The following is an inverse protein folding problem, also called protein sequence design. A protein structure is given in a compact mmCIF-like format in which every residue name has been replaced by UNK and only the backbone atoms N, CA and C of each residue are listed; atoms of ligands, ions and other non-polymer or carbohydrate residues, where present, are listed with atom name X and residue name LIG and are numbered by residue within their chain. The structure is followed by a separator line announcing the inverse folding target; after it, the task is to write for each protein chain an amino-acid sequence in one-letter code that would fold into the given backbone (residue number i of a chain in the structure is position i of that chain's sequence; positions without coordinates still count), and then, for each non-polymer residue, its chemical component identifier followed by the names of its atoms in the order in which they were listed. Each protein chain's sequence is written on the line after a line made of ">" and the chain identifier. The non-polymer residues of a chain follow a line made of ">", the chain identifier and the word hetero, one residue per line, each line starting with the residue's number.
data_IF_721404575235
#
_entry.id   IF_721404575235
#
_cell.length_a   1.000
_cell.length_b   1.000
_cell.length_c   1.000
_cell.angle_alpha   90.00
_cell.angle_beta   90.00
_cell.angle_gamma   90.00
#
_symmetry.space_group_name_H-M   'P 1'
#
loop_
_entity.id
_entity.type
_entity.pdbx_description
1 polymer ?
#
# COMPACT_ATOMS: atom_id res chain seq x y z
N UNK A 1 -4.96 -8.17 -21.79
CA UNK A 1 -3.50 -8.19 -20.91
C UNK A 1 -4.03 -8.29 -19.51
N UNK A 2 -3.90 -9.88 -19.06
CA UNK A 2 -4.27 -10.04 -17.66
C UNK A 2 -3.73 -8.85 -16.79
N UNK A 3 -4.32 -8.02 -15.95
CA UNK A 3 -3.42 -7.46 -14.81
C UNK A 3 -3.27 -8.29 -13.98
N UNK A 4 -2.04 -8.03 -13.45
CA UNK A 4 -1.45 -8.55 -12.26
C UNK A 4 -1.73 -8.01 -11.09
N UNK A 5 -2.03 -9.17 -10.15
CA UNK A 5 -2.19 -8.62 -8.86
C UNK A 5 -2.08 -9.22 -7.62
N UNK A 6 -1.50 -8.03 -6.47
CA UNK A 6 -0.69 -8.33 -5.27
C UNK A 6 -1.92 -8.44 -3.93
N UNK A 7 -2.11 -9.59 -3.47
CA UNK A 7 -2.92 -9.04 -2.23
C UNK A 7 -1.77 -8.81 -0.91
N UNK A 8 -1.81 -8.49 0.23
CA UNK A 8 -1.36 -8.27 1.21
C UNK A 8 -2.25 -7.95 2.66
N UNK A 9 -2.11 -8.37 3.75
CA UNK A 9 -2.72 -8.75 4.71
C UNK A 9 -1.57 -7.63 5.79
N UNK A 10 -2.55 -6.33 6.35
CA UNK A 10 -1.39 -5.17 7.17
C UNK A 10 -2.04 -5.86 8.49
N UNK A 11 -1.06 -5.37 9.34
CA UNK A 11 -0.68 -5.26 11.23
C UNK A 11 -0.30 -4.29 10.63
N UNK A 12 -1.38 -3.15 10.77
CA UNK A 12 -1.07 -1.63 11.25
C UNK A 12 -0.96 -0.73 12.74
N UNK A 13 -0.31 0.32 12.94
CA UNK A 13 -0.04 0.95 13.93
C UNK A 13 -0.07 2.46 13.64
N UNK A 14 -0.87 3.39 14.83
CA UNK A 14 -0.64 4.74 14.11
C UNK A 14 0.19 5.40 15.58
N UNK A 15 1.36 5.69 14.41
CA UNK A 15 2.91 6.45 14.89
C UNK A 15 2.42 7.96 15.02
N UNK A 16 3.77 9.00 15.52
CA UNK A 16 3.31 10.39 15.72
C UNK A 16 3.49 11.06 14.58
N UNK A 17 1.86 11.02 14.11
CA UNK A 17 1.95 11.52 12.01
C UNK A 17 1.73 10.42 11.08
N UNK A 18 2.10 9.89 11.33
CA UNK A 18 1.88 8.39 9.88
C UNK A 18 1.32 7.20 10.54
N UNK A 19 1.00 6.28 9.61
CA UNK A 19 0.49 5.06 10.08
C UNK A 19 2.01 3.89 9.45
N UNK A 20 1.98 3.12 10.46
CA UNK A 20 3.04 1.67 9.30
C UNK A 20 2.99 0.65 10.41
N UNK A 21 3.52 -0.08 9.90
CA UNK A 21 3.82 -1.89 10.38
C UNK A 21 3.72 -2.55 9.33
N UNK A 22 3.09 -3.76 9.11
CA UNK A 22 3.72 -4.83 8.69
C UNK A 22 2.96 -5.13 6.96
N UNK A 23 3.30 -5.41 5.89
CA UNK A 23 2.42 -6.14 5.17
C UNK A 23 2.79 -7.69 4.79
N UNK A 24 1.97 -8.25 5.18
CA UNK A 24 2.01 -9.61 4.74
C UNK A 24 1.70 -10.79 3.28
N UNK A 25 2.72 -11.05 2.96
CA UNK A 25 2.63 -11.60 1.16
C UNK A 25 3.17 -12.63 0.98
N UNK A 26 1.96 -14.25 0.98
CA UNK A 26 2.62 -15.39 1.34
C UNK A 26 3.77 -15.59 2.20
N UNK A 27 4.55 -16.24 2.12
CA UNK A 27 5.42 -16.57 3.05
C UNK A 27 6.21 -15.36 3.62
N UNK A 28 6.25 -13.95 3.03
CA UNK A 28 7.26 -12.82 3.58
C UNK A 28 6.17 -11.93 3.80
N UNK A 29 7.07 -10.94 5.04
CA UNK A 29 6.99 -9.60 5.54
C UNK A 29 7.31 -8.62 5.51
N UNK A 30 6.90 -7.89 4.65
CA UNK A 30 7.66 -6.21 4.71
C UNK A 30 7.38 -5.06 5.89
N UNK A 31 8.03 -4.66 5.68
CA UNK A 31 7.65 -2.95 6.65
C UNK A 31 6.83 -2.00 5.60
N UNK A 32 5.76 -1.82 6.42
CA UNK A 32 4.77 -0.84 5.77
C UNK A 32 4.56 0.83 6.09
N UNK A 33 5.17 1.73 5.71
CA UNK A 33 4.46 2.93 5.80
C UNK A 33 3.43 3.80 5.12
N UNK A 34 2.46 4.18 5.70
CA UNK A 34 1.62 5.12 4.85
C UNK A 34 1.39 6.54 5.56
N UNK A 35 1.92 7.96 4.51
CA UNK A 35 1.97 8.65 5.14
C UNK A 35 1.56 10.09 4.51
N UNK A 36 1.60 11.04 4.97
CA UNK A 36 1.31 12.64 3.83
C UNK A 36 2.01 12.93 2.83
N UNK A 37 1.77 13.29 1.67
CA UNK A 37 2.76 13.45 0.80
C UNK A 37 1.82 13.46 -0.70
N UNK A 38 2.95 13.57 -1.68
CA UNK A 38 2.43 13.07 -2.97
C UNK A 38 2.12 12.05 -3.52
N UNK A 39 1.31 11.29 -4.16
CA UNK A 39 0.30 10.17 -4.59
C UNK A 39 1.52 9.39 -5.17
N UNK A 40 2.33 8.18 -4.51
CA UNK A 40 3.06 7.67 -4.94
C UNK A 40 3.30 6.45 -4.09
N UNK A 41 3.46 5.29 -4.39
CA UNK A 41 3.19 3.94 -4.20
C UNK A 41 5.20 3.38 -4.60
N UNK A 42 5.84 2.90 -3.65
CA UNK A 42 7.14 2.40 -3.41
C UNK A 42 7.24 1.37 -3.16
N UNK A 43 7.50 0.18 -3.91
CA UNK A 43 7.74 -1.10 -3.64
C UNK A 43 9.15 -1.65 -3.95
N UNK A 44 9.55 -2.89 -2.49
CA UNK A 44 10.16 -3.90 -2.75
C UNK A 44 10.72 -4.26 -4.67
N UNK A 45 11.54 -3.95 -4.84
CA UNK A 45 11.82 -4.63 -6.51
C UNK A 45 11.04 -6.19 -6.84
N UNK A 46 10.90 -7.02 -6.04
CA UNK A 46 10.49 -8.08 -5.88
C UNK A 46 9.01 -8.51 -6.22
N UNK A 47 7.84 -7.00 -5.53
CA UNK A 47 6.86 -7.32 -5.43
C UNK A 47 6.30 -6.05 -6.96
N UNK A 48 6.96 -5.64 -7.90
CA UNK A 48 6.94 -5.14 -8.75
C UNK A 48 6.60 -5.86 -10.02
N UNK A 49 5.64 -5.50 -10.73
CA UNK A 49 5.50 -6.45 -12.02
C UNK A 49 5.70 -5.63 -13.46
N UNK A 50 6.32 -6.21 -14.29
CA UNK A 50 7.77 -6.00 -15.02
C UNK A 50 6.46 -4.98 -16.02
N UNK A 51 7.16 -3.58 -16.23
CA UNK A 51 7.04 -3.13 -16.93
C UNK A 51 5.71 -2.05 -16.55
N UNK A 52 5.15 -2.22 -15.78
CA UNK A 52 4.29 -1.45 -14.84
C UNK A 52 4.56 -0.56 -14.12
N UNK A 53 4.15 1.18 -14.35
CA UNK A 53 4.51 2.25 -13.68
C UNK A 53 3.12 2.63 -13.19
N UNK A 54 2.37 2.02 -13.06
CA UNK A 54 1.01 2.62 -12.12
C UNK A 54 0.25 1.74 -11.79
N UNK A 55 -0.27 1.93 -10.44
CA UNK A 55 -0.85 0.58 -9.70
C UNK A 55 -2.30 1.13 -9.21
N UNK A 56 -3.22 0.49 -9.08
CA UNK A 56 -4.59 1.29 -8.63
C UNK A 56 -4.13 0.15 -6.95
N UNK A 57 -4.47 0.89 -6.44
CA UNK A 57 -4.58 0.54 -4.86
C UNK A 57 -5.89 0.40 -4.15
N UNK A 58 -6.17 -0.92 -3.37
CA UNK A 58 -8.00 -0.91 -2.68
C UNK A 58 -7.07 -1.25 -1.26
N UNK A 59 -7.69 -0.45 -0.37
CA UNK A 59 -7.62 -0.76 0.85
C UNK A 59 -9.15 -1.15 1.44
N UNK A 60 -8.87 -2.59 2.24
CA UNK A 60 -9.66 -2.86 2.79
C UNK A 60 -10.02 -2.54 4.73
N UNK A 61 -10.95 -2.01 5.43
CA UNK A 61 -11.11 -1.97 7.01
C UNK A 61 -11.67 -3.25 7.34
N UNK A 62 -11.70 -3.56 8.60
CA UNK A 62 -12.65 -4.59 9.20
C UNK A 62 -14.34 -4.42 8.86
N UNK A 63 -14.67 -3.44 8.97
CA UNK A 63 -16.17 -2.90 8.92
C UNK A 63 -16.31 -2.96 7.34
N UNK A 64 -15.95 -3.45 6.39
CA UNK A 64 -15.96 -3.28 5.39
C UNK A 64 -15.77 -2.23 4.32
N UNK A 65 -15.62 -1.16 4.84
CA UNK A 65 -15.34 0.25 4.05
C UNK A 65 -14.15 -0.09 3.37
N UNK A 66 -13.81 0.40 2.13
CA UNK A 66 -13.34 0.45 0.79
C UNK A 66 -12.55 1.95 0.56
N UNK A 67 -11.19 1.98 0.53
CA UNK A 67 -10.35 3.29 -0.03
C UNK A 67 -10.04 2.64 -1.17
N UNK A 68 -9.69 3.69 -1.88
CA UNK A 68 -9.15 2.87 -3.71
C UNK A 68 -8.77 4.48 -4.54
N UNK A 69 -7.71 4.38 -4.66
CA UNK A 69 -6.87 5.03 -5.05
C UNK A 69 -5.22 4.90 -5.98
N UNK A 70 -5.17 5.58 -7.11
CA UNK A 70 -4.01 5.27 -8.79
C UNK A 70 -2.82 6.07 -8.10
N UNK A 71 -1.89 5.29 -7.85
CA UNK A 71 -0.77 5.48 -8.01
C UNK A 71 0.75 5.10 -8.73
N UNK A 72 1.50 6.41 -9.35
CA UNK A 72 2.66 6.24 -9.93
C UNK A 72 3.76 5.07 -8.95
N UNK A 73 4.29 4.28 -9.41
CA UNK A 73 5.07 3.40 -8.98
C UNK A 73 6.65 3.37 -9.11
N UNK A 74 7.07 3.52 -7.82
CA UNK A 74 8.99 3.32 -7.69
C UNK A 74 9.42 2.51 -7.20
N UNK A 75 10.73 2.13 -7.06
CA UNK A 75 11.01 1.06 -6.62
C UNK A 75 11.49 1.98 -5.29
N UNK A 76 11.44 1.21 -4.17
CA UNK A 76 11.62 1.25 -2.73
C UNK A 76 12.88 1.00 -2.29
N UNK A 77 13.58 2.12 -1.83
CA UNK A 77 15.45 2.36 -1.42
C UNK A 77 15.47 1.37 -0.40
N UNK A 78 14.81 0.90 0.56
CA UNK A 78 14.88 0.52 1.58
C UNK A 78 13.86 -0.86 1.85
N UNK A 79 13.65 -1.52 1.09
CA UNK A 79 13.13 -2.88 0.87
C UNK A 79 11.61 -2.76 1.47
N UNK A 80 11.19 -2.01 1.48
CA UNK A 80 10.14 -1.51 2.33
C UNK A 80 8.92 -1.10 1.54
N UNK A 81 7.38 -1.25 1.86
CA UNK A 81 5.80 -0.50 1.34
C UNK A 81 5.76 0.65 1.36
N UNK A 82 5.95 1.78 0.92
CA UNK A 82 5.44 3.21 1.09
C UNK A 82 4.43 3.69 0.16
N UNK A 83 3.55 4.44 0.68
CA UNK A 83 2.29 5.08 0.58
C UNK A 83 2.37 6.62 0.80
N UNK A 84 2.25 7.51 0.02
CA UNK A 84 2.64 8.93 0.12
C UNK A 84 1.42 9.34 -0.17
N UNK A 85 0.21 9.73 0.37
CA UNK A 85 -0.85 10.46 0.21
C UNK A 85 -1.93 10.88 1.34
N UNK A 86 -2.20 11.88 1.13
CA UNK A 86 -2.64 12.97 1.92
C UNK A 86 -4.22 12.15 2.33
N UNK A 87 -4.81 12.11 1.09
CA UNK A 87 -6.07 11.78 1.20
C UNK A 87 -6.42 10.78 1.98
N UNK A 88 -5.73 9.58 1.50
CA UNK A 88 -6.18 8.39 1.94
C UNK A 88 -5.21 8.24 3.38
N UNK A 89 -4.07 8.47 3.63
CA UNK A 89 -3.61 8.92 5.25
C UNK A 89 -5.38 9.39 6.10
N UNK A 90 -5.49 10.74 5.31
CA UNK A 90 -6.55 11.02 5.94
C UNK A 90 -8.15 10.28 6.15
N UNK A 91 -8.21 9.48 4.84
CA UNK A 91 -9.37 8.55 4.92
C UNK A 91 -9.40 7.16 5.80
N UNK A 92 -8.20 7.11 6.15
CA UNK A 92 -7.60 5.66 6.90
C UNK A 92 -7.47 5.64 8.28
N UNK A 93 -7.15 7.07 8.67
CA UNK A 93 -7.12 7.42 9.78
C UNK A 93 -7.96 7.08 11.07
N UNK A 94 -9.12 7.06 10.63
CA UNK A 94 -10.33 6.50 11.73
C UNK A 94 -10.45 5.16 12.00
N UNK A 95 -9.66 4.49 10.94
CA UNK A 95 -10.12 2.83 10.89
C UNK A 95 -9.12 2.34 9.91
N UNK A 96 -8.15 1.66 10.09
CA UNK A 96 -6.73 0.85 9.98
C UNK A 96 -7.09 -0.21 9.38
N UNK A 97 -6.73 0.17 8.03
CA UNK A 97 -6.86 -1.18 6.75
C UNK A 97 -6.51 -2.45 6.71
N UNK A 98 -6.76 -3.52 7.04
CA UNK A 98 -6.86 -4.91 7.10
C UNK A 98 -6.06 -5.68 5.82
N UNK A 99 -6.52 -5.11 5.16
CA UNK A 99 -6.21 -5.60 3.47
C UNK A 99 -5.68 -4.87 2.60
N UNK A 100 -4.67 -4.97 1.83
CA UNK A 100 -4.22 -4.56 0.82
C UNK A 100 -4.44 -4.51 -0.67
N UNK A 101 -5.25 -4.75 -1.72
CA UNK A 101 -4.42 -5.29 -2.92
C UNK A 101 -4.40 -4.09 -3.98
N UNK A 102 -3.28 -5.00 -4.71
CA UNK A 102 -2.55 -3.63 -5.73
C UNK A 102 -2.74 -4.26 -6.94
N UNK A 103 -3.40 -3.67 -7.68
CA UNK A 103 -3.73 -3.81 -9.42
C UNK A 103 -2.79 -2.76 -10.20
N UNK A 104 -1.77 -3.76 -10.79
CA UNK A 104 -0.64 -3.60 -11.85
C UNK A 104 -1.18 -3.20 -12.95
N UNK A 105 -1.64 -1.69 -13.55
CA UNK A 105 -1.51 -1.66 -15.08
C UNK A 105 -0.32 -1.61 -16.03
#
# INVERSE_FOLDING_TARGET
>A
MSKAKILLFLDLTWGQSYIYGKAMHRDRVYAINIQYGRKELRLPEELLYPDSNEAIIHLYTDSGNRITAKYTIQVSRNDMIEVYDEDVTNAIAKELPVEMLIEFN
#
